data_IF_483329184974
#
_entry.id   IF_483329184974
#
_cell.length_a   1.000
_cell.length_b   1.000
_cell.length_c   1.000
_cell.angle_alpha   90.00
_cell.angle_beta   90.00
_cell.angle_gamma   90.00
#
_symmetry.space_group_name_H-M   'P 1'
#
loop_
_entity.id
_entity.type
_entity.pdbx_description
1 polymer ?
#
# COMPACT_ATOMS: atom_id res chain seq x y z
N UNK A 1 -16.07 -13.25 -1.91
CA UNK A 1 -15.86 -11.87 -2.02
C UNK A 1 -14.53 -11.56 -1.71
N UNK A 2 -14.14 -10.60 -2.43
CA UNK A 2 -12.96 -10.13 -2.38
C UNK A 2 -12.43 -9.15 -1.77
N UNK A 3 -10.83 -9.17 -1.41
CA UNK A 3 -10.40 -8.36 -0.10
C UNK A 3 -9.52 -6.98 -1.03
N UNK A 4 -9.45 -5.68 -0.26
CA UNK A 4 -8.77 -4.76 -0.22
C UNK A 4 -7.63 -4.56 0.29
N UNK A 5 -6.32 -5.28 0.82
CA UNK A 5 -5.53 -4.97 1.54
C UNK A 5 -4.90 -3.88 1.08
N UNK A 6 -4.90 -2.28 1.96
CA UNK A 6 -4.44 -1.26 1.86
C UNK A 6 -3.22 -1.10 2.14
N UNK A 7 -2.32 0.04 1.13
CA UNK A 7 -1.48 0.30 1.67
C UNK A 7 -0.78 2.28 1.75
N UNK A 8 0.25 2.41 2.50
CA UNK A 8 0.48 4.09 2.58
C UNK A 8 2.32 3.68 2.91
N UNK A 9 2.56 3.76 1.27
CA UNK A 9 3.82 3.86 1.29
C UNK A 9 4.66 5.25 1.21
N UNK A 10 3.57 6.06 0.94
CA UNK A 10 4.12 7.41 0.73
C UNK A 10 3.44 8.68 1.30
N UNK A 11 3.23 9.70 1.25
CA UNK A 11 2.48 10.95 1.87
C UNK A 11 1.29 10.50 2.55
N UNK A 12 1.08 11.37 3.61
CA UNK A 12 -0.29 11.28 4.66
C UNK A 12 -0.92 11.65 3.73
N UNK A 13 -2.20 11.14 4.48
CA UNK A 13 -3.77 11.83 3.54
C UNK A 13 -4.13 12.99 4.66
N UNK A 14 -4.26 14.18 3.44
CA UNK A 14 -4.36 15.55 4.05
C UNK A 14 -5.84 15.56 4.72
N UNK A 15 -6.87 15.11 3.49
CA UNK A 15 -7.91 15.24 3.79
C UNK A 15 -8.71 13.54 4.19
N UNK A 16 -8.49 12.63 5.54
CA UNK A 16 -9.13 11.77 5.94
C UNK A 16 -10.34 11.17 5.35
N UNK A 17 -11.10 12.46 5.32
CA UNK A 17 -12.47 11.74 4.89
C UNK A 17 -12.59 11.15 3.93
N UNK A 18 -11.98 11.81 2.68
CA UNK A 18 -12.38 11.20 1.69
C UNK A 18 -11.78 9.59 1.02
N UNK A 19 -11.00 9.46 1.67
CA UNK A 19 -10.54 7.39 2.04
C UNK A 19 -11.43 7.07 2.35
N UNK A 20 -11.76 7.48 3.91
CA UNK A 20 -12.91 6.66 4.67
C UNK A 20 -13.99 6.83 3.78
N UNK A 21 -14.64 7.55 3.15
CA UNK A 21 -15.66 7.52 2.32
C UNK A 21 -15.53 6.73 1.52
N UNK A 22 -14.71 6.71 0.00
CA UNK A 22 -14.36 5.72 -0.43
C UNK A 22 -14.10 4.00 0.09
N UNK A 23 -13.57 4.19 1.27
CA UNK A 23 -13.50 2.91 1.85
C UNK A 23 -15.10 1.90 2.26
N UNK A 24 -16.03 3.21 2.94
CA UNK A 24 -17.07 2.54 3.01
C UNK A 24 -18.34 2.35 2.17
N UNK A 25 -17.89 2.76 0.83
CA UNK A 25 -18.38 2.80 -0.22
C UNK A 25 -18.30 1.38 -0.96
N UNK A 26 -16.78 0.99 -0.52
CA UNK A 26 -16.61 -0.24 -1.12
C UNK A 26 -16.80 -1.16 -0.90
N UNK A 27 -17.36 -0.99 1.02
CA UNK A 27 -18.00 -2.34 1.80
C UNK A 27 -19.04 -2.63 1.78
N UNK A 28 -20.04 -1.07 1.15
CA UNK A 28 -21.33 -1.34 0.84
C UNK A 28 -21.16 -2.43 -0.46
N UNK A 29 -20.49 -2.58 -0.70
CA UNK A 29 -20.39 -3.02 -2.43
C UNK A 29 -19.54 -4.86 -2.00
N UNK A 30 -19.82 -5.04 -0.81
CA UNK A 30 -19.14 -6.38 -0.36
C UNK A 30 -17.75 -6.59 -0.31
N UNK A 31 -16.81 -5.54 -0.36
CA UNK A 31 -15.14 -5.70 -0.43
C UNK A 31 -14.91 -5.46 1.07
N UNK A 32 -14.20 -6.58 1.19
CA UNK A 32 -13.74 -6.48 2.82
C UNK A 32 -11.93 -5.42 2.55
N UNK A 33 -12.15 -4.70 3.19
CA UNK A 33 -10.88 -3.88 3.35
C UNK A 33 -10.05 -4.46 4.79
N UNK A 34 -8.53 -4.48 3.88
CA UNK A 34 -7.67 -4.55 5.50
C UNK A 34 -6.47 -3.46 5.27
N UNK A 35 -6.26 -3.58 7.12
CA UNK A 35 -5.08 -2.83 6.76
C UNK A 35 -5.90 -0.93 6.91
N UNK A 36 -7.09 -1.13 7.02
CA UNK A 36 -7.49 0.87 6.90
C UNK A 36 -7.02 1.70 7.80
N UNK A 37 -6.32 1.06 9.21
CA UNK A 37 -5.36 2.56 9.74
C UNK A 37 -4.20 3.21 9.51
N UNK A 38 -3.98 2.24 7.88
CA UNK A 38 -2.46 3.32 7.46
C UNK A 38 -3.52 4.17 6.74
N UNK A 39 -4.36 4.60 6.46
CA UNK A 39 -5.09 5.82 5.92
C UNK A 39 -4.82 7.38 6.94
N UNK A 40 -4.71 6.48 8.85
CA UNK A 40 -4.68 8.11 9.39
C UNK A 40 -3.32 8.43 9.73
N UNK A 41 -2.44 6.82 9.63
CA UNK A 41 -1.26 7.64 9.52
C UNK A 41 -0.30 8.52 9.35
N UNK A 42 0.71 9.14 10.75
CA UNK A 42 1.32 10.25 9.95
C UNK A 42 2.56 10.73 10.54
N UNK A 43 3.83 11.10 10.10
CA UNK A 43 5.00 10.96 10.49
C UNK A 43 5.19 12.17 9.28
N UNK A 44 5.38 13.69 9.78
CA UNK A 44 5.99 14.81 8.94
C UNK A 44 4.96 14.69 7.57
N UNK A 45 5.12 14.69 6.74
CA UNK A 45 4.48 14.43 5.75
C UNK A 45 4.06 13.28 5.15
N UNK A 46 5.00 12.38 5.74
CA UNK A 46 4.52 11.24 5.47
C UNK A 46 3.38 10.06 5.73
N UNK A 47 2.82 8.84 5.67
CA UNK A 47 2.02 8.21 5.69
C UNK A 47 2.39 6.90 7.07
N UNK A 48 2.96 7.62 7.93
CA UNK A 48 4.28 6.78 8.96
C UNK A 48 5.58 7.42 9.32
N UNK A 49 6.11 6.43 9.88
CA UNK A 49 7.77 6.21 9.46
C UNK A 49 8.00 5.60 8.53
N UNK A 50 9.26 5.58 8.03
CA UNK A 50 10.26 4.91 7.39
C UNK A 50 10.04 3.49 7.93
N UNK A 51 10.15 3.04 9.00
CA UNK A 51 10.07 2.26 9.49
C UNK A 51 8.61 1.17 9.32
N UNK A 52 7.72 1.53 9.47
CA UNK A 52 6.31 1.28 9.65
C UNK A 52 5.92 1.38 8.20
N UNK A 53 6.24 2.17 7.40
CA UNK A 53 5.95 2.43 5.75
C UNK A 53 6.89 1.24 4.59
N UNK A 54 8.16 0.79 5.12
CA UNK A 54 8.98 -0.26 5.08
C UNK A 54 8.81 -1.79 5.52
N UNK A 55 7.65 -1.88 6.67
CA UNK A 55 7.55 -3.06 7.05
C UNK A 55 6.16 -3.51 6.69
N UNK A 56 5.62 -2.40 6.08
CA UNK A 56 4.13 -2.43 5.30
C UNK A 56 4.50 -3.25 3.88
N UNK A 57 5.57 -2.70 3.15
CA UNK A 57 5.99 -3.17 1.76
C UNK A 57 6.54 -4.49 1.72
N UNK A 58 7.84 -4.68 2.83
CA UNK A 58 7.62 -6.18 2.76
C UNK A 58 7.01 -7.17 2.86
N UNK A 59 6.05 -6.80 4.56
CA UNK A 59 4.86 -7.58 4.28
C UNK A 59 4.05 -8.23 3.24
N UNK A 60 4.49 -7.44 1.89
CA UNK A 60 3.22 -7.74 0.89
C UNK A 60 3.47 -9.45 0.52
N UNK A 61 4.99 -9.97 0.64
CA UNK A 61 5.12 -11.13 0.01
C UNK A 61 4.47 -12.06 0.89
N UNK A 62 3.83 -11.85 1.77
CA UNK A 62 2.79 -12.80 2.80
C UNK A 62 1.67 -12.95 2.88
N UNK A 63 0.77 -11.86 1.62
CA UNK A 63 -0.36 -11.55 1.24
C UNK A 63 -0.61 -12.47 0.22
N UNK A 64 -2.13 -12.69 0.83
CA UNK A 64 -2.72 -13.89 -0.08
C UNK A 64 -2.58 -13.74 -1.07
N UNK A 65 -2.33 -14.49 -2.61
CA UNK A 65 -2.64 -13.79 -3.94
C UNK A 65 -4.34 -13.36 -4.12
N UNK A 66 -5.08 -14.05 -3.41
CA UNK A 66 -6.64 -13.68 -3.57
C UNK A 66 -6.83 -12.57 -3.66
N UNK A 67 -6.15 -11.47 -2.84
CA UNK A 67 -6.36 -10.06 -2.33
C UNK A 67 -5.65 -9.66 -3.16
N UNK A 68 -6.42 -7.95 -3.36
CA UNK A 68 -5.52 -6.83 -4.06
C UNK A 68 -5.31 -5.89 -3.00
N UNK A 69 -3.89 -5.44 -3.53
CA UNK A 69 -3.38 -4.56 -2.70
C UNK A 69 -3.12 -3.43 -3.67
N UNK A 70 -3.87 -2.57 -2.52
CA UNK A 70 -3.92 -1.22 -3.29
C UNK A 70 -3.03 0.58 -2.87
N UNK A 71 -2.29 0.74 -3.07
CA UNK A 71 -1.81 1.78 -2.30
C UNK A 71 -2.41 3.30 -2.35
N UNK A 72 -3.24 3.60 -1.53
CA UNK A 72 -3.96 4.59 -0.94
C UNK A 72 -3.68 6.16 -1.75
N UNK A 73 -2.11 6.33 -1.60
CA UNK A 73 -2.11 7.51 -2.44
C UNK A 73 -0.49 7.75 -2.84
N UNK A 74 -0.19 8.70 -3.92
CA UNK A 74 1.35 8.67 -4.05
C UNK A 74 1.74 9.61 -2.66
N UNK A 75 2.59 10.98 -3.72
CA UNK A 75 3.22 11.74 -2.35
C UNK A 75 4.97 11.10 -2.52
N UNK A 76 5.32 12.17 -1.71
CA UNK A 76 6.92 11.43 -1.64
C UNK A 76 7.06 10.41 -0.27
N UNK A 77 8.32 9.99 -0.33
CA UNK A 77 8.59 9.15 0.52
C UNK A 77 9.20 7.68 0.49
N UNK A 78 8.68 7.54 -0.66
CA UNK A 78 8.92 5.72 -0.84
C UNK A 78 10.79 5.79 -1.35
N UNK A 79 11.11 6.70 -2.35
CA UNK A 79 12.53 6.14 -2.18
C UNK A 79 13.65 6.11 -1.43
N UNK A 80 12.89 6.74 0.18
CA UNK A 80 13.93 6.52 1.26
C UNK A 80 13.84 5.00 1.41
N UNK A 81 12.78 4.28 0.84
CA UNK A 81 12.80 2.73 1.57
C UNK A 81 13.23 1.98 0.45
N UNK A 82 13.63 2.49 -1.06
CA UNK A 82 13.91 1.14 -2.14
C UNK A 82 15.12 0.61 -1.89
N UNK A 83 16.40 0.98 -0.89
CA UNK A 83 17.52 0.25 -0.44
C UNK A 83 17.13 -1.28 0.62
N UNK A 84 15.92 -0.76 0.62
CA UNK A 84 15.91 -1.75 2.12
C UNK A 84 14.39 -3.09 2.21
N UNK A 85 13.79 -3.02 0.97
CA UNK A 85 12.64 -3.55 0.40
C UNK A 85 13.15 -4.88 -0.14
N UNK A 86 12.60 -5.77 0.22
CA UNK A 86 12.91 -7.12 -0.26
C UNK A 86 11.97 -7.34 -1.40
N UNK A 87 12.81 -7.10 -3.00
CA UNK A 87 12.32 -6.78 -3.79
C UNK A 87 12.46 -8.73 -4.53
N UNK A 88 13.08 -9.37 -3.92
CA UNK A 88 12.81 -10.67 -4.24
C UNK A 88 11.75 -11.64 -3.97
N UNK A 89 11.51 -11.18 -2.40
CA UNK A 89 9.94 -11.74 -1.64
C UNK A 89 9.22 -11.39 -2.50
N UNK A 90 9.17 -9.95 -2.60
CA UNK A 90 7.48 -9.38 -3.23
C UNK A 90 7.31 -9.94 -4.63
N UNK A 91 8.36 -9.96 -5.40
CA UNK A 91 8.17 -10.46 -6.91
C UNK A 91 8.07 -11.76 -7.00
N UNK A 92 7.76 -12.47 -6.04
CA UNK A 92 7.99 -13.74 -5.82
C UNK A 92 6.11 -13.93 -5.59
N UNK A 93 5.74 -12.96 -4.60
CA UNK A 93 4.22 -12.85 -4.25
C UNK A 93 3.84 -12.79 -5.97
N UNK A 94 4.19 -11.74 -6.63
CA UNK A 94 3.29 -11.08 -7.66
C UNK A 94 3.27 -12.24 -8.37
N UNK A 95 4.73 -13.26 -8.72
CA UNK A 95 4.16 -14.15 -9.64
C UNK A 95 3.66 -15.53 -9.02
N UNK A 96 3.42 -15.42 -7.75
CA UNK A 96 2.17 -16.37 -7.15
C UNK A 96 0.71 -16.06 -8.10
N UNK A 97 0.57 -14.56 -7.59
CA UNK A 97 -0.91 -14.19 -8.55
C UNK A 97 -0.95 -13.10 -7.51
N UNK A 98 -0.39 -12.32 -7.05
CA UNK A 98 -0.85 -11.02 -5.87
C UNK A 98 -0.95 -9.89 -7.35
N UNK A 99 -1.85 -8.75 -7.06
CA UNK A 99 -1.97 -7.64 -7.71
C UNK A 99 -2.04 -6.60 -7.02
N UNK A 100 -0.84 -5.50 -6.89
CA UNK A 100 -0.80 -5.12 -6.91
C UNK A 100 -1.08 -3.45 -7.38
N UNK A 101 -2.08 -2.14 -7.15
CA UNK A 101 -1.69 -1.37 -7.89
C UNK A 101 -1.77 0.18 -7.17
N UNK A 102 -0.99 0.98 -7.97
CA UNK A 102 -1.08 2.32 -7.67
C UNK A 102 -0.63 3.04 -8.14
N UNK A 103 0.02 4.60 -7.76
CA UNK A 103 0.34 5.23 -9.11
C UNK A 103 0.84 6.64 -8.20
N UNK A 104 1.84 7.37 -9.48
CA UNK A 104 2.51 8.66 -8.85
C UNK A 104 3.96 7.96 -8.20
N UNK A 105 3.99 8.36 -6.65
CA UNK A 105 5.47 8.22 -6.28
C UNK A 105 5.59 6.55 -6.17
N UNK A 106 4.00 6.31 -6.07
CA UNK A 106 4.44 4.52 -6.05
C UNK A 106 4.89 3.80 -7.44
N UNK A 107 5.12 4.49 -8.06
CA UNK A 107 5.44 3.60 -9.40
C UNK A 107 6.97 3.69 -9.49
N UNK A 108 8.17 4.38 -8.71
CA UNK A 108 9.35 4.16 -8.43
C UNK A 108 9.25 2.46 -7.58
N UNK A 109 8.49 2.22 -6.97
CA UNK A 109 8.72 0.86 -6.41
C UNK A 109 8.04 -0.16 -7.59
N UNK A 110 7.00 -0.02 -8.48
CA UNK A 110 6.90 -0.54 -9.62
C UNK A 110 7.79 -0.96 -10.57
N UNK A 111 8.66 0.33 -10.60
CA UNK A 111 9.94 -0.16 -11.28
C UNK A 111 11.08 -0.85 -10.88
N UNK A 112 10.52 -0.77 -9.69
CA UNK A 112 11.87 -1.84 -8.71
C UNK A 112 11.49 -3.13 -9.18
N UNK A 113 10.69 -3.32 -9.67
CA UNK A 113 10.25 -5.11 -9.44
C UNK A 113 10.07 -4.92 -11.19
N UNK A 114 10.55 -4.65 -12.21
CA UNK A 114 11.06 -5.33 -13.09
C UNK A 114 12.05 -5.69 -12.93
#
# INVERSE_FOLDING_TARGET
>A
MKAIHLIAPSGASLDVKSPLAGMEWLKSQGVQIENAACVERVSERFAGSDQERLAELNQLAQISPQKLVMAMRGGYGIHRLLPDIDWAAIAKAIQGGLQICGHSDFTAFEMGLL
#
